data_IF_533007950378
#
_entry.id   IF_533007950378
#
_cell.length_a   1.000
_cell.length_b   1.000
_cell.length_c   1.000
_cell.angle_alpha   90.00
_cell.angle_beta   90.00
_cell.angle_gamma   90.00
#
_symmetry.space_group_name_H-M   'P 1'
#
loop_
_entity.id
_entity.type
_entity.pdbx_description
1 polymer ?
#
# COMPACT_ATOMS: atom_id res chain seq x y z
N UNK A 1 -4.57 -21.04 -9.35
CA UNK A 1 -2.85 -20.39 -9.95
C UNK A 1 -2.82 -19.26 -10.24
N UNK A 2 -2.56 -18.29 -10.48
CA UNK A 2 -2.04 -17.12 -10.93
C UNK A 2 -0.65 -17.05 -11.67
N UNK A 3 -0.14 -16.99 -12.78
CA UNK A 3 1.00 -16.58 -13.50
C UNK A 3 1.13 -15.67 -13.85
N UNK A 4 2.32 -14.95 -13.81
CA UNK A 4 2.93 -13.89 -14.50
C UNK A 4 4.02 -13.95 -15.19
N UNK A 5 3.82 -14.05 -17.10
CA UNK A 5 5.24 -13.96 -17.98
C UNK A 5 5.35 -15.52 -17.75
N UNK A 6 4.32 -16.39 -17.02
CA UNK A 6 4.63 -17.80 -17.04
C UNK A 6 5.12 -18.32 -15.54
N UNK A 7 5.35 -17.46 -14.85
CA UNK A 7 5.95 -17.40 -13.69
C UNK A 7 4.45 -17.83 -12.47
N UNK A 8 4.36 -18.62 -12.17
CA UNK A 8 3.61 -19.15 -10.53
C UNK A 8 3.80 -17.90 -9.32
N UNK A 9 2.72 -16.87 -9.06
CA UNK A 9 3.35 -15.48 -8.43
C UNK A 9 1.93 -15.46 -7.01
N UNK A 10 0.70 -16.54 -7.56
CA UNK A 10 -0.15 -16.55 -6.19
C UNK A 10 -0.78 -17.59 -6.63
N UNK A 11 -1.51 -18.71 -5.54
CA UNK A 11 -2.03 -19.55 -5.66
C UNK A 11 -3.47 -19.48 -4.37
N UNK A 12 -4.68 -20.43 -4.74
CA UNK A 12 -5.73 -20.11 -3.82
C UNK A 12 -7.11 -21.21 -4.35
N UNK A 13 -7.63 -21.61 -3.38
CA UNK A 13 -8.72 -22.68 -3.51
C UNK A 13 -10.21 -22.11 -3.86
N UNK A 14 -10.66 -22.35 -4.59
CA UNK A 14 -12.56 -21.68 -4.26
C UNK A 14 -13.26 -23.16 -4.80
N UNK A 15 -13.89 -23.90 -3.28
CA UNK A 15 -14.28 -24.73 -4.01
C UNK A 15 -15.79 -24.72 -4.56
N UNK A 16 -16.65 -25.37 -5.29
CA UNK A 16 -17.47 -25.20 -6.21
C UNK A 16 -18.77 -25.14 -5.35
N UNK A 17 -19.74 -24.36 -5.65
CA UNK A 17 -21.08 -24.30 -4.91
C UNK A 17 -20.81 -23.62 -3.73
N UNK A 18 -19.70 -23.06 -3.30
CA UNK A 18 -19.71 -22.87 -2.24
C UNK A 18 -19.74 -20.66 -1.55
N UNK A 19 -20.09 -20.38 -0.56
CA UNK A 19 -19.85 -19.16 -0.62
C UNK A 19 -18.72 -18.53 0.44
N UNK A 20 -18.06 -17.27 0.71
CA UNK A 20 -17.16 -17.30 1.48
C UNK A 20 -17.72 -16.25 2.50
N UNK A 21 -17.69 -16.49 3.57
CA UNK A 21 -18.32 -15.63 4.87
C UNK A 21 -16.66 -14.79 5.64
N UNK A 22 -16.81 -13.68 5.91
CA UNK A 22 -15.30 -12.99 5.94
C UNK A 22 -16.21 -12.56 7.66
N UNK A 23 -15.27 -13.23 8.31
CA UNK A 23 -15.57 -12.55 9.78
C UNK A 23 -15.03 -11.33 10.45
N UNK A 24 -15.92 -10.57 10.75
CA UNK A 24 -15.97 -9.30 11.31
C UNK A 24 -14.78 -9.03 12.43
N UNK A 25 -14.90 -9.88 13.79
CA UNK A 25 -14.12 -9.69 14.84
C UNK A 25 -13.88 -11.34 15.30
N UNK A 26 -13.04 -10.97 16.35
CA UNK A 26 -12.62 -12.58 16.83
C UNK A 26 -13.93 -12.83 18.07
N UNK A 27 -14.86 -12.15 17.77
CA UNK A 27 -15.71 -12.65 19.13
C UNK A 27 -16.64 -12.85 17.76
N UNK A 28 -17.02 -13.11 17.08
CA UNK A 28 -18.30 -13.17 15.87
C UNK A 28 -18.82 -14.96 16.22
N UNK A 29 -20.06 -15.26 16.62
CA UNK A 29 -20.41 -16.48 16.48
C UNK A 29 -20.06 -17.08 15.45
N UNK A 30 -19.76 -18.61 15.87
CA UNK A 30 -19.04 -19.89 14.60
C UNK A 30 -20.46 -20.50 13.95
N UNK A 31 -19.94 -20.16 12.58
CA UNK A 31 -20.45 -20.81 11.84
C UNK A 31 -20.21 -22.04 10.87
N UNK A 32 -21.26 -22.84 10.32
CA UNK A 32 -20.91 -23.99 9.99
C UNK A 32 -20.45 -23.93 8.81
N UNK A 33 -18.93 -24.75 8.71
CA UNK A 33 -18.27 -24.65 7.55
C UNK A 33 -16.65 -24.74 7.43
N UNK A 34 -16.00 -24.78 5.98
CA UNK A 34 -14.55 -25.11 6.26
C UNK A 34 -13.56 -24.16 6.93
N UNK A 35 -13.10 -23.42 7.47
CA UNK A 35 -12.35 -22.19 8.06
C UNK A 35 -11.46 -22.19 6.71
N UNK A 36 -11.17 -21.16 6.27
CA UNK A 36 -9.81 -20.51 5.55
C UNK A 36 -9.27 -19.12 5.82
N UNK A 37 -8.32 -18.53 5.01
CA UNK A 37 -7.90 -17.62 4.87
C UNK A 37 -8.67 -17.09 3.56
N UNK A 38 -8.79 -15.70 3.47
CA UNK A 38 -8.87 -15.02 1.85
C UNK A 38 -7.68 -14.77 0.99
N UNK A 39 -7.76 -15.29 0.00
CA UNK A 39 -6.19 -15.17 -0.71
C UNK A 39 -6.08 -13.94 -1.11
N UNK A 40 -6.74 -12.64 -1.13
CA UNK A 40 -6.35 -11.89 -1.96
C UNK A 40 -6.04 -10.86 -0.21
N UNK A 41 -6.52 -10.94 0.96
CA UNK A 41 -6.29 -9.98 1.92
C UNK A 41 -5.59 -10.96 3.24
N UNK A 42 -5.52 -12.54 3.59
CA UNK A 42 -5.31 -12.91 4.60
C UNK A 42 -6.24 -12.88 6.13
N UNK A 43 -7.24 -12.41 5.42
CA UNK A 43 -8.42 -12.25 6.54
C UNK A 43 -8.90 -13.29 6.69
N UNK A 44 -9.00 -13.91 7.89
CA UNK A 44 -10.19 -14.93 8.55
C UNK A 44 -11.23 -14.72 8.00
N UNK A 45 -11.85 -15.79 7.50
CA UNK A 45 -12.80 -16.42 6.55
C UNK A 45 -13.46 -18.29 6.44
N UNK A 46 -14.59 -18.16 5.84
CA UNK A 46 -15.06 -19.50 6.24
C UNK A 46 -15.89 -20.10 5.15
N UNK A 47 -15.57 -20.96 4.31
CA UNK A 47 -16.34 -21.72 3.13
C UNK A 47 -17.84 -22.30 3.40
N UNK A 48 -19.01 -21.41 3.45
CA UNK A 48 -20.13 -21.59 3.76
C UNK A 48 -20.92 -22.31 2.36
N UNK A 49 -21.67 -23.63 3.10
CA UNK A 49 -23.20 -23.79 2.15
C UNK A 49 -23.82 -22.50 1.54
N UNK A 50 -24.62 -22.41 0.01
CA UNK A 50 -25.78 -21.40 0.33
C UNK A 50 -26.71 -21.44 1.07
N UNK A 51 -27.20 -22.23 1.64
CA UNK A 51 -28.40 -22.58 2.71
C UNK A 51 -28.05 -21.86 3.74
N UNK A 52 -26.43 -21.68 4.23
CA UNK A 52 -26.14 -21.13 5.43
C UNK A 52 -26.34 -19.28 5.21
N UNK A 53 -26.12 -18.95 4.28
CA UNK A 53 -25.52 -17.38 3.65
C UNK A 53 -26.87 -16.74 5.01
N UNK A 54 -27.77 -16.22 5.28
CA UNK A 54 -28.91 -16.15 6.05
C UNK A 54 -28.20 -16.16 7.05
N UNK A 55 -27.95 -17.20 7.90
CA UNK A 55 -27.38 -17.44 9.07
C UNK A 55 -25.83 -16.49 9.26
N UNK A 56 -25.69 -16.44 8.01
CA UNK A 56 -23.62 -15.88 8.43
C UNK A 56 -24.13 -14.33 8.08
N UNK A 57 -25.21 -14.19 7.66
CA UNK A 57 -25.61 -12.52 7.62
C UNK A 57 -26.01 -11.84 8.80
N UNK A 58 -26.89 -12.85 9.78
CA UNK A 58 -27.56 -12.51 10.75
C UNK A 58 -26.78 -12.14 11.96
N UNK A 59 -25.01 -13.51 11.55
CA UNK A 59 -24.07 -13.15 12.36
C UNK A 59 -22.92 -12.18 12.48
N UNK A 60 -23.83 -11.28 10.98
CA UNK A 60 -22.78 -10.12 11.05
C UNK A 60 -21.35 -10.48 9.99
N UNK A 61 -21.64 -11.53 9.55
CA UNK A 61 -20.47 -12.35 8.22
C UNK A 61 -20.84 -11.47 7.08
N UNK A 62 -19.90 -10.70 6.12
CA UNK A 62 -20.31 -10.16 5.28
C UNK A 62 -19.89 -11.67 3.96
N UNK A 63 -20.90 -11.92 3.13
CA UNK A 63 -21.03 -12.87 2.79
C UNK A 63 -20.58 -12.74 0.89
N UNK A 64 -19.73 -13.12 0.51
CA UNK A 64 -19.47 -13.50 -1.06
C UNK A 64 -19.58 -14.60 -1.86
N UNK A 65 -19.98 -14.39 -2.79
CA UNK A 65 -19.86 -15.34 -3.80
C UNK A 65 -18.36 -15.78 -4.30
N UNK A 66 -17.92 -17.36 -4.38
CA UNK A 66 -16.56 -17.59 -4.44
C UNK A 66 -16.16 -17.41 -6.29
N UNK A 67 -16.82 -16.42 -6.97
CA UNK A 67 -16.56 -15.95 -8.40
C UNK A 67 -15.75 -14.78 -7.26
N UNK A 68 -16.42 -13.53 -7.16
CA UNK A 68 -16.05 -12.59 -6.49
C UNK A 68 -14.85 -12.47 -5.86
N UNK A 69 -14.54 -13.41 -4.81
CA UNK A 69 -13.48 -14.57 -4.21
C UNK A 69 -12.09 -14.12 -5.00
N UNK A 70 -11.97 -14.93 -6.10
CA UNK A 70 -11.55 -15.08 -7.37
C UNK A 70 -10.91 -13.92 -7.65
N UNK A 71 -11.98 -13.29 -8.44
CA UNK A 71 -11.92 -11.59 -9.04
C UNK A 71 -10.90 -10.90 -7.89
N UNK A 72 -11.29 -10.70 -6.84
CA UNK A 72 -10.47 -9.79 -6.07
C UNK A 72 -9.37 -10.43 -6.00
N UNK A 73 -9.05 -11.76 -5.33
CA UNK A 73 -7.76 -12.19 -5.40
C UNK A 73 -7.08 -11.87 -6.68
N UNK A 74 -7.48 -11.95 -7.94
CA UNK A 74 -6.59 -11.73 -9.34
C UNK A 74 -6.41 -10.45 -9.42
N UNK A 75 -7.26 -9.31 -8.83
CA UNK A 75 -6.82 -7.68 -8.70
C UNK A 75 -6.20 -6.96 -7.47
N UNK A 76 -6.14 -8.26 -6.65
CA UNK A 76 -4.71 -7.85 -5.77
C UNK A 76 -3.26 -7.85 -5.93
N UNK A 77 -3.54 -9.56 -6.89
CA UNK A 77 -2.01 -9.88 -7.46
C UNK A 77 -1.79 -8.81 -8.83
N UNK A 78 -2.71 -8.57 -9.77
CA UNK A 78 -2.55 -7.49 -10.31
C UNK A 78 -1.74 -5.97 -9.61
N UNK A 79 -2.37 -5.69 -8.47
CA UNK A 79 -1.87 -4.48 -7.88
C UNK A 79 -0.34 -4.89 -7.54
N UNK A 80 -0.07 -6.34 -6.71
CA UNK A 80 1.22 -5.85 -6.17
C UNK A 80 2.01 -6.06 -6.92
N UNK A 81 1.68 -6.64 -8.37
CA UNK A 81 2.98 -6.92 -9.63
C UNK A 81 2.99 -5.73 -10.92
N UNK A 82 2.18 -4.48 -10.30
CA UNK A 82 1.83 -3.47 -10.91
C UNK A 82 3.10 -2.91 -11.54
N UNK A 83 3.91 -2.74 -11.18
CA UNK A 83 5.32 -2.15 -11.43
C UNK A 83 6.28 -3.29 -12.28
N UNK A 84 5.97 -4.32 -11.89
CA UNK A 84 6.53 -5.67 -13.41
C UNK A 84 5.69 -5.58 -14.21
N UNK A 85 4.58 -5.70 -14.35
CA UNK A 85 3.59 -5.81 -15.25
C UNK A 85 3.52 -4.32 -16.26
N UNK A 86 4.13 -2.71 -15.72
CA UNK A 86 4.37 -1.89 -16.66
C UNK A 86 5.60 -2.11 -17.52
N UNK A 87 5.41 -2.67 -18.79
CA UNK A 87 6.30 -2.56 -19.65
C UNK A 87 6.58 -1.09 -20.53
N UNK A 88 7.55 -0.78 -21.40
CA UNK A 88 7.61 0.29 -22.26
C UNK A 88 6.44 0.49 -23.11
N UNK A 89 6.02 -0.51 -23.45
CA UNK A 89 4.65 -0.98 -24.31
C UNK A 89 3.67 0.30 -23.87
N UNK A 90 3.38 -0.39 -22.79
CA UNK A 90 2.05 -0.12 -21.81
C UNK A 90 2.27 1.57 -21.33
N UNK A 91 3.78 1.95 -21.98
CA UNK A 91 3.79 2.92 -21.13
C UNK A 91 3.54 4.02 -22.59
N UNK A 92 3.95 3.80 -23.74
CA UNK A 92 3.40 4.13 -25.08
C UNK A 92 2.02 3.88 -25.00
N UNK A 93 1.24 3.65 -25.05
CA UNK A 93 -0.12 3.02 -25.05
C UNK A 93 -0.72 4.06 -24.02
N UNK A 94 -0.25 4.59 -23.03
CA UNK A 94 -0.72 5.24 -22.05
C UNK A 94 -0.59 6.87 -22.28
N UNK A 95 0.35 6.94 -22.87
CA UNK A 95 1.17 8.21 -23.49
C UNK A 95 -0.11 8.67 -25.04
N UNK A 96 -0.33 7.60 -26.07
CA UNK A 96 -1.00 7.80 -26.78
C UNK A 96 -2.19 7.73 -26.67
N UNK A 97 -2.89 7.26 -25.38
CA UNK A 97 -4.35 7.59 -25.20
C UNK A 97 -4.35 9.19 -24.53
N UNK A 98 -3.48 9.59 -23.64
CA UNK A 98 -3.37 10.93 -23.31
C UNK A 98 -2.97 11.84 -24.42
N UNK A 99 -2.35 11.96 -25.45
CA UNK A 99 -2.31 12.48 -26.82
C UNK A 99 -3.67 12.22 -27.54
N UNK A 100 -4.13 11.66 -27.69
CA UNK A 100 -5.74 11.75 -28.09
C UNK A 100 -6.45 13.23 -27.78
N UNK A 101 -6.42 12.71 -26.01
CA UNK A 101 -7.14 14.05 -25.68
C UNK A 101 -6.58 15.13 -25.52
N UNK A 102 -5.46 15.07 -25.20
CA UNK A 102 -4.60 16.91 -25.12
C UNK A 102 -2.81 16.61 -25.99
N UNK A 103 -3.10 16.55 -26.72
CA UNK A 103 -1.92 16.73 -28.02
C UNK A 103 -1.14 17.33 -27.93
N UNK A 104 -0.98 18.68 -27.61
CA UNK A 104 -0.05 19.61 -27.61
C UNK A 104 0.96 19.48 -26.41
N UNK A 105 -0.15 19.06 -24.92
CA UNK A 105 0.82 19.14 -23.66
C UNK A 105 1.65 18.04 -23.80
N UNK A 106 1.42 16.90 -24.79
CA UNK A 106 1.58 15.56 -24.83
C UNK A 106 3.25 15.93 -25.23
N UNK A 107 3.28 16.80 -26.52
CA UNK A 107 4.16 16.75 -27.79
C UNK A 107 5.08 17.37 -27.62
N UNK A 108 4.75 18.72 -26.48
CA UNK A 108 5.75 19.41 -25.78
C UNK A 108 6.40 18.88 -24.51
N UNK A 109 6.05 18.22 -23.71
CA UNK A 109 6.51 17.76 -23.26
C UNK A 109 7.21 16.17 -23.05
N UNK A 110 6.74 15.39 -23.46
CA UNK A 110 7.79 13.90 -23.96
C UNK A 110 8.13 14.07 -25.92
N UNK A 111 8.84 13.74 -26.11
CA UNK A 111 9.83 13.00 -25.56
C UNK A 111 10.77 14.46 -24.76
N UNK A 112 10.71 15.21 -25.36
CA UNK A 112 11.79 16.89 -25.48
C UNK A 112 12.44 17.36 -24.02
N UNK A 113 11.15 17.26 -23.40
CA UNK A 113 11.25 17.97 -21.70
C UNK A 113 11.58 16.70 -20.98
N UNK A 114 10.90 15.65 -21.35
CA UNK A 114 10.60 14.32 -20.14
C UNK A 114 11.05 13.31 -21.01
N UNK A 115 12.00 12.25 -21.03
CA UNK A 115 12.53 11.54 -21.95
C UNK A 115 11.22 10.28 -21.52
N UNK A 116 10.89 9.16 -22.26
CA UNK A 116 10.09 8.22 -21.78
C UNK A 116 10.84 7.52 -20.90
N UNK A 117 12.34 6.91 -20.88
CA UNK A 117 12.57 6.26 -19.85
C UNK A 117 12.55 6.67 -18.28
N UNK A 118 12.34 7.87 -18.87
CA UNK A 118 11.95 9.07 -16.84
C UNK A 118 10.46 8.63 -16.80
N UNK A 119 9.47 8.47 -17.63
CA UNK A 119 8.41 8.79 -17.39
C UNK A 119 8.03 7.29 -16.91
N UNK A 120 8.75 6.21 -17.67
CA UNK A 120 8.69 4.67 -17.29
C UNK A 120 8.50 4.50 -16.02
N UNK A 121 10.46 5.29 -15.51
CA UNK A 121 10.80 4.84 -14.54
C UNK A 121 10.04 5.82 -12.98
N UNK A 122 9.06 7.00 -13.34
CA UNK A 122 8.14 7.43 -12.19
C UNK A 122 7.21 6.59 -12.03
N UNK A 123 6.38 6.28 -13.14
CA UNK A 123 5.24 5.33 -13.36
C UNK A 123 5.16 4.19 -12.32
N UNK A 124 6.59 3.64 -12.37
CA UNK A 124 7.15 2.10 -11.91
C UNK A 124 7.22 2.68 -10.55
N UNK A 125 8.07 3.76 -10.13
CA UNK A 125 8.14 3.69 -8.28
C UNK A 125 6.71 4.45 -8.14
N UNK A 126 5.91 4.89 -8.57
CA UNK A 126 4.59 5.09 -8.21
C UNK A 126 3.70 3.70 -8.00
N UNK A 127 3.34 3.47 -9.11
CA UNK A 127 2.84 1.65 -9.22
C UNK A 127 3.39 0.53 -7.70
N UNK A 128 4.57 0.72 -7.82
CA UNK A 128 5.79 -0.56 -6.74
C UNK A 128 5.19 0.31 -5.60
N UNK A 129 4.61 1.55 -5.18
CA UNK A 129 4.37 1.62 -3.58
C UNK A 129 2.54 2.34 -3.98
N UNK A 130 1.95 0.90 -4.76
CA UNK A 130 0.35 0.57 -5.08
C UNK A 130 -0.06 2.69 -4.97
N UNK A 131 0.10 3.66 -5.78
CA UNK A 131 0.00 4.32 -6.31
C UNK A 131 -0.80 4.22 -7.58
N UNK A 132 -1.87 5.12 -7.50
CA UNK A 132 -2.54 5.48 -8.57
C UNK A 132 -2.01 6.65 -9.88
N UNK A 133 -1.78 5.97 -11.04
CA UNK A 133 -1.15 6.45 -12.29
C UNK A 133 -2.23 7.15 -13.11
N UNK A 134 -3.30 6.79 -12.81
CA UNK A 134 -4.21 7.22 -13.56
C UNK A 134 -4.94 9.26 -14.25
N UNK A 135 -3.85 10.11 -12.89
CA UNK A 135 -3.56 10.81 -12.99
C UNK A 135 -2.29 11.70 -13.82
N UNK A 136 -2.48 10.92 -15.03
CA UNK A 136 -1.17 10.98 -15.47
C UNK A 136 -0.98 12.98 -16.68
N UNK A 137 -1.78 13.27 -16.27
CA UNK A 137 -1.49 14.68 -17.04
C UNK A 137 -0.68 15.34 -15.75
N UNK A 138 -1.18 15.35 -14.52
CA UNK A 138 -0.41 16.23 -13.38
C UNK A 138 1.24 15.56 -13.17
N UNK A 139 1.06 13.82 -12.99
CA UNK A 139 2.37 13.43 -13.44
C UNK A 139 3.21 14.42 -14.52
N UNK A 140 2.95 13.93 -15.82
CA UNK A 140 3.59 14.66 -16.83
C UNK A 140 3.94 16.36 -16.33
N UNK A 141 2.85 16.92 -16.40
CA UNK A 141 3.37 18.35 -15.90
C UNK A 141 4.17 18.46 -15.03
N UNK A 142 4.32 18.20 -13.56
CA UNK A 142 5.20 18.07 -12.72
C UNK A 142 6.21 17.36 -13.29
N UNK A 143 6.65 16.73 -13.90
CA UNK A 143 8.14 16.46 -14.40
C UNK A 143 8.51 17.14 -15.57
N UNK A 144 7.21 17.71 -16.31
CA UNK A 144 8.04 18.54 -16.99
C UNK A 144 8.66 20.18 -16.29
N UNK A 145 8.09 21.03 -15.58
CA UNK A 145 8.09 21.45 -14.48
C UNK A 145 9.58 21.15 -14.11
N UNK A 146 9.88 20.37 -13.39
CA UNK A 146 10.94 19.72 -12.70
C UNK A 146 12.20 19.02 -13.20
N UNK A 147 12.10 18.23 -13.95
CA UNK A 147 13.16 17.37 -14.85
C UNK A 147 14.40 18.57 -15.20
N UNK A 148 13.84 19.63 -16.12
CA UNK A 148 15.21 19.96 -16.63
C UNK A 148 16.26 20.55 -15.85
N UNK A 149 15.38 20.74 -14.16
CA UNK A 149 16.56 21.53 -13.08
C UNK A 149 16.91 20.35 -12.40
N UNK A 150 16.28 19.04 -11.93
CA UNK A 150 16.72 17.95 -11.30
C UNK A 150 16.89 16.61 -11.87
N UNK A 151 18.04 15.81 -11.63
CA UNK A 151 18.12 15.10 -12.30
C UNK A 151 18.09 14.14 -11.79
N UNK A 152 17.98 14.01 -10.51
CA UNK A 152 17.33 12.70 -9.48
C UNK A 152 16.17 12.08 -9.07
N UNK A 153 15.96 11.28 -9.64
CA UNK A 153 14.38 10.74 -10.11
C UNK A 153 14.12 10.01 -8.59
N UNK A 154 14.50 9.71 -8.00
CA UNK A 154 13.92 9.68 -6.58
C UNK A 154 13.34 11.05 -5.95
N UNK A 155 14.16 11.96 -6.01
CA UNK A 155 13.21 13.61 -5.78
C UNK A 155 11.98 13.86 -6.66
N UNK A 156 12.54 13.42 -8.31
CA UNK A 156 11.50 13.87 -9.28
C UNK A 156 10.25 12.82 -9.06
N UNK A 157 10.33 11.80 -8.03
CA UNK A 157 8.97 11.10 -7.95
C UNK A 157 8.39 11.48 -6.97
N UNK A 158 8.90 11.88 -5.56
CA UNK A 158 8.88 12.43 -4.07
C UNK A 158 7.92 13.91 -4.57
N UNK A 159 8.43 14.61 -5.60
CA UNK A 159 7.59 15.41 -6.20
C UNK A 159 6.40 15.56 -6.84
N UNK A 160 6.23 14.76 -7.87
CA UNK A 160 4.78 14.19 -8.58
C UNK A 160 4.00 13.90 -7.58
N UNK A 161 4.76 12.99 -6.58
CA UNK A 161 3.87 12.31 -4.93
C UNK A 161 3.18 13.58 -4.36
N UNK A 162 3.90 14.13 -4.13
CA UNK A 162 3.12 15.37 -3.49
C UNK A 162 2.34 16.39 -4.41
N UNK A 163 2.22 16.07 -5.45
CA UNK A 163 1.23 16.98 -6.47
C UNK A 163 -0.27 15.91 -6.66
N UNK A 164 0.55 14.80 -6.28
CA UNK A 164 -0.74 14.01 -6.05
C UNK A 164 -1.55 13.16 -4.81
N UNK A 165 -1.20 14.16 -3.30
CA UNK A 165 -1.13 14.36 -2.29
C UNK A 165 -2.80 13.82 -2.20
N UNK A 166 -3.89 14.32 -2.83
CA UNK A 166 -5.40 14.33 -2.94
C UNK A 166 -5.86 12.47 -3.50
N UNK A 167 -4.54 12.27 -3.98
CA UNK A 167 -4.78 10.88 -4.68
C UNK A 167 -4.11 9.66 -3.89
N UNK A 168 -3.52 10.66 -3.34
CA UNK A 168 -2.47 9.34 -2.22
C UNK A 168 -3.37 8.92 -0.99
N UNK A 169 -3.97 10.27 -0.53
CA UNK A 169 -4.62 9.62 0.76
C UNK A 169 -5.57 9.50 0.85
N UNK A 170 -6.91 9.79 -0.46
CA UNK A 170 -7.41 8.87 -0.10
C UNK A 170 -8.49 7.73 -0.28
N UNK A 171 -7.62 7.03 -0.67
CA UNK A 171 -7.71 5.58 -0.21
C UNK A 171 -7.67 5.09 1.27
N UNK A 172 -6.72 6.18 1.87
CA UNK A 172 -6.38 5.47 2.88
C UNK A 172 -7.38 6.53 4.44
N UNK A 173 -8.32 7.40 4.00
CA UNK A 173 -9.60 8.03 5.09
C UNK A 173 -10.53 7.05 5.30
N UNK A 174 -10.70 7.46 6.55
CA UNK A 174 -11.88 6.88 7.08
C UNK A 174 -13.37 7.80 6.80
N UNK A 175 -14.19 6.94 7.60
CA UNK A 175 -15.75 7.59 6.38
C UNK A 175 -15.98 8.96 6.98
N UNK A 176 -15.36 9.13 8.11
CA UNK A 176 -15.28 10.24 8.68
C UNK A 176 -14.46 11.83 7.61
N UNK A 177 -13.50 11.53 6.65
CA UNK A 177 -12.52 12.10 6.15
C UNK A 177 -11.57 12.06 6.96
N UNK A 178 -11.05 11.54 7.64
CA UNK A 178 -9.65 12.01 8.92
C UNK A 178 -8.83 10.67 8.10
N UNK A 179 -7.50 10.90 8.78
CA UNK A 179 -6.39 9.84 8.35
C UNK A 179 -5.57 9.80 9.63
N UNK A 180 -5.52 7.79 9.52
CA UNK A 180 -4.90 7.25 10.95
C UNK A 180 -3.72 7.42 10.60
N UNK A 181 -2.61 7.56 11.12
CA UNK A 181 -1.32 7.70 10.92
C UNK A 181 -0.60 6.81 12.15
N UNK A 182 0.44 5.88 12.20
CA UNK A 182 0.92 5.55 12.68
C UNK A 182 2.25 6.78 12.57
N UNK A 183 2.90 6.92 13.84
CA UNK A 183 4.42 7.99 13.39
C UNK A 183 5.54 7.10 14.37
N UNK A 184 6.51 7.58 13.42
CA UNK A 184 8.05 7.47 13.92
C UNK A 184 7.99 7.63 15.69
N UNK A 185 8.67 7.47 16.33
CA UNK A 185 9.45 8.08 17.67
C UNK A 185 10.38 9.37 16.74
N UNK A 186 10.30 10.29 17.77
CA UNK A 186 11.79 11.78 17.10
C UNK A 186 12.68 10.87 17.12
N UNK A 187 13.33 10.10 17.86
CA UNK A 187 14.98 9.84 18.57
C UNK A 187 14.92 8.44 17.35
N UNK A 188 13.98 7.57 16.76
CA UNK A 188 14.14 6.82 15.59
C UNK A 188 14.47 7.33 14.86
N UNK A 189 13.12 8.37 14.39
CA UNK A 189 13.43 9.48 13.24
C UNK A 189 14.47 10.06 12.53
N UNK A 190 15.35 10.62 13.75
CA UNK A 190 16.16 11.13 13.40
C UNK A 190 17.74 10.11 12.63
N UNK A 191 17.72 9.04 13.52
CA UNK A 191 18.42 7.95 13.32
C UNK A 191 18.70 7.10 12.15
N UNK A 192 17.17 7.34 11.69
CA UNK A 192 16.83 6.72 10.42
C UNK A 192 17.15 7.57 9.01
N UNK A 193 17.21 9.20 9.57
CA UNK A 193 17.86 9.66 8.52
C UNK A 193 19.06 10.08 8.44
N UNK A 194 19.93 10.01 9.57
CA UNK A 194 21.03 9.96 9.47
C UNK A 194 21.97 8.77 8.91
N UNK A 195 20.65 8.06 8.66
CA UNK A 195 21.08 6.15 7.93
C UNK A 195 20.42 5.89 6.54
N UNK A 196 19.66 7.33 6.08
CA UNK A 196 19.52 7.23 4.53
C UNK A 196 20.95 7.39 3.15
N UNK A 197 20.86 5.92 2.67
CA UNK A 197 22.11 6.25 1.65
C UNK A 197 21.38 6.43 0.07
N UNK A 198 21.58 7.08 -0.73
CA UNK A 198 20.73 7.30 -1.91
C UNK A 198 21.52 7.28 -3.11
N UNK A 199 21.28 6.34 -3.75
CA UNK A 199 22.17 4.92 -5.00
C UNK A 199 20.99 5.86 -6.60
N UNK A 200 22.02 5.57 -7.10
CA UNK A 200 21.16 5.65 -8.90
C UNK A 200 20.01 4.52 -8.68
N UNK A 201 19.80 3.67 -8.21
CA UNK A 201 18.88 3.19 -7.89
C UNK A 201 17.44 2.97 -6.92
N UNK A 202 17.74 4.15 -6.09
CA UNK A 202 16.56 4.16 -5.02
C UNK A 202 17.44 4.59 -3.42
N UNK A 203 16.77 5.08 -2.71
CA UNK A 203 17.33 5.36 -1.48
C UNK A 203 17.06 4.14 -0.45
N UNK A 204 18.01 3.59 0.17
CA UNK A 204 17.89 2.58 1.10
C UNK A 204 18.22 2.95 2.76
N UNK A 205 18.33 2.20 3.66
CA UNK A 205 18.37 2.48 5.21
C UNK A 205 19.54 1.28 5.65
N UNK A 206 20.54 2.14 5.63
CA UNK A 206 22.46 1.48 6.19
C UNK A 206 22.39 1.45 7.48
N UNK A 207 21.69 0.43 8.25
CA UNK A 207 21.36 0.20 9.72
C UNK A 207 22.05 -1.14 9.98
N UNK A 208 22.54 -1.27 11.05
CA UNK A 208 22.56 -2.25 11.93
C UNK A 208 21.52 -3.27 11.90
N UNK A 209 22.10 -4.64 11.77
CA UNK A 209 20.80 -5.40 12.37
C UNK A 209 19.63 -5.11 13.59
N UNK A 210 20.15 -5.13 14.78
CA UNK A 210 19.30 -4.84 15.58
C UNK A 210 18.75 -3.59 15.19
N UNK A 211 18.94 -3.00 14.89
CA UNK A 211 17.99 -1.59 14.15
C UNK A 211 17.01 -1.69 13.57
N UNK A 212 17.38 -2.38 12.68
CA UNK A 212 16.65 -2.84 11.60
C UNK A 212 15.81 -4.06 12.28
N UNK A 213 15.42 -5.10 12.69
CA UNK A 213 14.80 -5.82 13.04
C UNK A 213 13.76 -5.40 14.06
N UNK A 214 14.51 -3.95 15.31
CA UNK A 214 13.64 -2.98 15.76
C UNK A 214 12.86 -1.84 15.61
N UNK A 215 12.72 -1.69 14.23
CA UNK A 215 12.05 -0.57 13.52
C UNK A 215 10.91 -1.30 12.99
N UNK A 216 11.38 -2.81 12.06
CA UNK A 216 10.35 -3.86 11.82
C UNK A 216 9.07 -4.46 12.94
N UNK A 217 9.71 -4.75 14.29
CA UNK A 217 8.95 -5.04 15.18
C UNK A 217 8.10 -3.96 16.03
N UNK A 218 8.68 -2.81 16.17
CA UNK A 218 8.22 -1.46 16.20
C UNK A 218 6.60 -1.41 15.02
N UNK A 219 7.26 -1.35 14.16
CA UNK A 219 5.90 -1.97 12.84
C UNK A 219 4.80 -2.42 13.48
N UNK A 220 5.32 -3.70 13.29
CA UNK A 220 4.32 -4.86 13.87
C UNK A 220 3.26 -4.42 14.83
N UNK A 221 4.10 -4.24 16.05
CA UNK A 221 3.71 -3.79 17.30
C UNK A 221 2.37 -2.35 17.15
N UNK A 222 3.01 -1.56 16.30
CA UNK A 222 1.69 -0.39 15.91
C UNK A 222 0.92 -0.79 15.30
N UNK A 223 0.91 -2.03 14.18
CA UNK A 223 -0.28 -2.09 13.48
C UNK A 223 -1.24 -2.72 14.32
N UNK A 224 -0.43 -3.58 15.03
CA UNK A 224 -1.66 -4.38 16.28
C UNK A 224 -2.09 -3.70 17.09
N UNK A 225 -1.10 -2.67 17.56
CA UNK A 225 -1.86 -2.07 19.02
C UNK A 225 -3.12 -0.76 17.94
N UNK A 226 -2.61 -0.86 16.97
CA UNK A 226 -3.58 0.59 16.23
C UNK A 226 -5.31 -0.13 16.29
N UNK A 227 -5.69 -1.26 16.23
CA UNK A 227 -6.85 -1.98 16.13
C UNK A 227 -7.03 -1.71 14.63
N UNK A 228 -7.95 -2.21 13.80
CA UNK A 228 -8.06 -2.48 12.51
C UNK A 228 -9.09 -1.14 11.83
N UNK A 229 -8.85 -0.49 11.58
CA UNK A 229 -9.80 1.02 10.97
C UNK A 229 -11.34 0.55 10.52
N UNK A 230 -12.40 1.47 10.17
CA UNK A 230 -13.17 0.96 9.40
C UNK A 230 -12.92 -0.42 8.57
N UNK A 231 -13.87 -0.87 8.59
CA UNK A 231 -13.71 -2.32 6.79
C UNK A 231 -12.11 -2.91 7.05
N UNK A 232 -11.35 -2.57 8.45
CA UNK A 232 -10.00 -3.18 8.59
C UNK A 232 -8.70 -2.70 7.33
N UNK A 233 -9.31 -1.27 7.36
CA UNK A 233 -8.06 -0.26 6.79
C UNK A 233 -7.39 0.01 7.74
N UNK A 234 -5.77 -0.55 7.69
CA UNK A 234 -4.60 -0.09 8.00
C UNK A 234 -4.30 1.00 8.34
N UNK A 235 -3.24 1.79 9.42
CA UNK A 235 -3.23 3.46 9.60
C UNK A 235 -1.83 3.50 8.24
N UNK A 236 -1.70 4.80 7.92
CA UNK A 236 -0.64 4.56 7.25
C UNK A 236 0.42 5.10 8.09
N UNK A 237 1.61 4.81 8.09
CA UNK A 237 3.32 5.21 8.20
C UNK A 237 3.47 6.37 8.09
N UNK A 238 3.31 7.55 9.35
CA UNK A 238 3.90 8.92 8.29
C UNK A 238 5.37 9.14 8.99
N UNK A 239 5.97 9.91 8.48
CA UNK A 239 7.19 9.91 8.49
C UNK A 239 7.80 11.55 7.75
N UNK A 240 9.06 11.60 8.10
CA UNK A 240 9.47 13.34 7.42
C UNK A 240 9.92 12.63 5.36
N UNK A 241 9.78 13.13 4.98
CA UNK A 241 10.34 13.41 3.36
C UNK A 241 11.62 12.81 2.72
N UNK A 242 12.60 12.87 3.86
CA UNK A 242 13.87 12.68 3.55
C UNK A 242 14.15 10.89 3.62
N UNK A 243 13.39 10.17 4.69
CA UNK A 243 13.32 8.73 5.04
C UNK A 243 12.22 8.29 4.42
N UNK A 244 11.34 8.51 4.04
CA UNK A 244 10.04 8.25 2.86
C UNK A 244 10.07 6.99 2.71
N UNK A 245 11.23 6.99 1.51
CA UNK A 245 11.35 6.21 -0.03
C UNK A 245 11.94 4.84 0.85
N UNK A 246 12.92 5.29 1.57
CA UNK A 246 13.73 3.65 2.07
C UNK A 246 12.80 3.44 3.11
N UNK A 247 12.23 4.26 3.85
CA UNK A 247 10.98 3.62 4.89
C UNK A 247 9.89 2.54 3.77
N UNK A 248 9.49 3.16 3.27
CA UNK A 248 8.81 2.23 2.43
C UNK A 248 9.28 0.93 1.52
N UNK A 249 10.52 0.83 1.20
CA UNK A 249 10.96 -0.35 1.08
C UNK A 249 11.30 -1.13 2.54
N UNK A 250 11.53 -0.59 3.51
CA UNK A 250 11.10 -1.19 4.84
C UNK A 250 9.89 -2.35 4.95
N UNK A 251 9.22 -0.93 5.09
CA UNK A 251 7.46 -1.13 5.33
C UNK A 251 7.30 -1.92 4.35
N UNK A 252 7.36 -1.80 3.28
CA UNK A 252 6.89 -3.16 2.25
C UNK A 252 7.01 -4.60 2.41
N UNK A 253 8.11 -5.12 3.15
CA UNK A 253 8.59 -6.48 3.21
C UNK A 253 7.94 -7.15 4.43
N UNK A 254 7.54 -6.19 5.38
CA UNK A 254 6.73 -6.71 6.66
C UNK A 254 5.39 -6.68 6.17
N UNK A 255 4.94 -5.16 5.82
CA UNK A 255 3.42 -5.08 6.07
C UNK A 255 3.01 -4.87 3.98
N UNK A 256 2.95 -5.21 3.50
CA UNK A 256 3.04 -5.09 2.00
C UNK A 256 1.87 -4.17 1.56
N UNK A 257 1.03 -3.76 2.21
CA UNK A 257 -0.05 -2.88 2.43
C UNK A 257 -0.02 -1.76 3.23
N UNK A 258 0.85 -1.53 3.78
CA UNK A 258 1.10 -0.22 4.75
C UNK A 258 1.72 0.61 3.93
N UNK A 259 1.06 1.88 3.69
CA UNK A 259 1.15 2.96 2.79
C UNK A 259 1.90 3.69 4.05
N UNK A 260 3.06 4.37 3.28
CA UNK A 260 4.28 4.86 3.85
C UNK A 260 4.17 6.66 3.26
N UNK A 261 3.58 7.20 3.91
CA UNK A 261 3.48 8.70 3.58
C UNK A 261 4.50 10.16 4.26
N UNK A 262 4.66 10.88 3.44
CA UNK A 262 5.31 11.90 4.32
C UNK A 262 4.52 12.68 4.56
N UNK A 263 4.98 13.69 5.81
CA UNK A 263 4.41 14.89 6.19
C UNK A 263 3.54 15.59 5.39
N UNK A 264 4.53 15.94 3.86
CA UNK A 264 4.05 17.01 2.64
C UNK A 264 2.87 16.47 1.94
N UNK A 265 3.00 14.93 1.76
CA UNK A 265 1.93 13.98 0.95
C UNK A 265 0.48 14.22 1.67
N UNK A 266 0.45 14.79 2.94
CA UNK A 266 -1.07 15.02 3.28
C UNK A 266 -1.61 16.71 3.26
N UNK A 267 -2.82 16.47 2.11
CA UNK A 267 -3.32 17.86 2.20
C UNK A 267 -3.85 18.68 3.57
N UNK A 268 -3.63 19.92 3.51
CA UNK A 268 -4.04 20.68 4.71
C UNK A 268 -4.99 20.25 5.46
N UNK A 269 -6.06 20.17 4.38
CA UNK A 269 -8.00 19.89 4.91
C UNK A 269 -7.68 18.65 5.68
N UNK A 270 -6.96 17.62 5.48
CA UNK A 270 -7.16 16.52 5.85
C UNK A 270 -7.07 16.07 7.33
N UNK A 271 -8.27 15.63 8.21
CA UNK A 271 -7.49 15.87 9.31
C UNK A 271 -6.97 14.70 9.91
N UNK A 272 -5.77 14.86 10.71
CA UNK A 272 -4.89 13.65 11.05
C UNK A 272 -5.39 13.25 12.40
N UNK A 273 -5.16 12.05 12.37
CA UNK A 273 -5.46 11.29 13.93
C UNK A 273 -4.44 10.15 14.20
N UNK A 274 -3.56 10.29 14.77
CA UNK A 274 -2.37 9.39 15.67
C UNK A 274 -3.31 8.40 16.22
N UNK A 275 -2.92 6.92 15.93
CA UNK A 275 -3.42 5.88 16.79
C UNK A 275 -2.24 5.00 17.07
N UNK A 276 -0.66 5.44 17.53
CA UNK A 276 0.32 4.23 17.72
C UNK A 276 1.71 5.29 17.23
N UNK A 277 2.45 5.11 18.14
CA UNK A 277 4.48 5.24 17.80
C UNK A 277 4.54 4.33 17.69
N UNK A 278 5.76 3.99 16.52
CA UNK A 278 6.90 2.94 16.18
C UNK A 278 7.76 3.84 16.93
N UNK A 279 8.12 2.68 17.89
CA UNK A 279 9.77 2.64 18.79
C UNK A 279 10.59 1.61 18.19
N UNK A 280 12.09 2.04 18.05
CA UNK A 280 12.93 1.13 17.86
C UNK A 280 13.68 0.63 18.60
N UNK A 281 12.78 0.26 20.31
CA UNK A 281 13.61 -0.50 21.05
C UNK A 281 13.78 -2.24 20.78
N UNK A 282 14.99 -2.61 20.74
CA UNK A 282 15.60 -3.91 20.92
C UNK A 282 14.64 -4.04 22.74
N UNK A 283 13.98 -5.01 22.90
CA UNK A 283 13.88 -5.90 23.99
C UNK A 283 12.53 -5.90 25.07
N UNK A 284 11.53 -4.89 24.90
CA UNK A 284 10.54 -4.96 25.33
C UNK A 284 9.83 -6.07 25.18
N UNK A 285 8.97 -7.26 25.72
CA UNK A 285 8.23 -8.18 25.35
C UNK A 285 6.94 -7.86 24.82
N UNK A 286 6.45 -8.47 23.88
CA UNK A 286 5.17 -8.40 23.55
C UNK A 286 4.40 -8.52 24.65
N UNK A 287 3.08 -6.98 24.89
CA UNK A 287 2.29 -7.36 26.02
C UNK A 287 1.53 -8.76 26.45
N UNK A 288 1.86 -9.38 27.05
CA UNK A 288 0.72 -10.67 27.19
C UNK A 288 -0.58 -10.15 26.81
N UNK A 289 -1.13 -10.50 26.12
CA UNK A 289 -2.79 -10.67 26.03
C UNK A 289 -3.02 -11.54 26.91
N UNK A 290 -4.18 -10.79 28.37
CA UNK A 290 -4.40 -11.29 29.33
C UNK A 290 -5.40 -12.52 28.92
N UNK A 291 -5.00 -13.48 28.54
CA UNK A 291 -5.93 -14.64 28.61
C UNK A 291 -6.67 -14.60 30.49
N UNK A 292 -8.00 -13.73 30.29
CA UNK A 292 -8.80 -13.56 31.43
C UNK A 292 -9.10 -15.00 31.26
N UNK A 293 -8.79 -15.78 32.31
CA UNK A 293 -9.34 -17.05 32.57
C UNK A 293 -10.70 -16.55 33.24
N UNK A 294 -11.60 -17.78 32.85
CA UNK A 294 -12.34 -18.40 33.61
C UNK A 294 -12.06 -19.89 33.98
#
# INVERSE_FOLDING_TARGET
TILIRGNPVASGEAPPGRLLAFRPDSDAPEIPGIPTRDPAFGLPAVWIAERERARAEQAGYAVVEASTAVATHLAEVIRSHAEELLGRQQVAELLEQLRQRVPKAVDEIVPNLVPVSLVHRTLRSLLRERVSIRDLPTILETLAEYAPRIQDAELLVDLVRERLARTLVRPHLEPDGSLRVLTLDPALEERLRGSVQRTETGSFLQVDPATLEGLVRGIERGLAASGGGAEGRPPVLLCSQPIRAALAQVASRVAPRLAVLAHTEIPPEVRVVGCGVVRGEAGSPLPEVRADAH
#
